data_IF_947284353869
#
_entry.id   IF_947284353869
#
_cell.length_a   1.000
_cell.length_b   1.000
_cell.length_c   1.000
_cell.angle_alpha   90.00
_cell.angle_beta   90.00
_cell.angle_gamma   90.00
#
_symmetry.space_group_name_H-M   'P 1'
#
loop_
_entity.id
_entity.type
_entity.pdbx_description
1 polymer ?
#
# COMPACT_ATOMS: atom_id res chain seq x y z
N UNK A 1 12.16 5.97 -17.59
CA UNK A 1 11.38 6.77 -18.34
C UNK A 1 12.16 9.06 -18.55
N UNK A 2 11.86 9.35 -19.57
CA UNK A 2 12.64 10.67 -19.53
C UNK A 2 11.64 11.80 -18.88
N UNK A 3 10.80 11.67 -18.20
CA UNK A 3 9.77 12.68 -17.80
C UNK A 3 8.62 12.22 -18.42
N UNK A 4 8.33 11.82 -19.67
CA UNK A 4 6.93 11.77 -20.05
C UNK A 4 6.49 10.93 -19.66
N UNK A 5 4.77 10.97 -18.70
CA UNK A 5 3.78 10.15 -18.76
C UNK A 5 3.37 9.36 -19.53
N UNK A 6 3.33 8.34 -19.85
CA UNK A 6 2.54 7.55 -20.31
C UNK A 6 1.12 7.44 -20.04
N UNK A 7 -0.25 8.20 -20.58
CA UNK A 7 -0.97 8.00 -20.67
C UNK A 7 -2.31 6.32 -20.38
N UNK A 8 -1.43 5.48 -21.00
CA UNK A 8 -2.12 4.11 -21.15
C UNK A 8 -1.73 3.72 -19.79
N UNK A 9 -0.76 4.41 -18.73
CA UNK A 9 -0.15 3.24 -18.12
C UNK A 9 -0.46 4.07 -16.39
N UNK A 10 -0.30 3.25 -15.27
CA UNK A 10 -0.57 3.52 -14.06
C UNK A 10 -0.06 2.78 -13.42
N UNK A 11 0.66 3.27 -12.21
CA UNK A 11 1.23 3.00 -11.16
C UNK A 11 1.13 2.92 -9.59
N UNK A 12 1.35 2.32 -8.77
CA UNK A 12 1.51 2.75 -7.34
C UNK A 12 2.69 1.90 -6.84
N UNK A 13 2.57 2.33 -5.60
CA UNK A 13 3.71 1.28 -4.46
C UNK A 13 3.24 1.50 -3.27
N UNK A 14 3.13 0.32 -2.63
CA UNK A 14 2.38 0.39 -1.18
C UNK A 14 3.76 -0.05 -0.47
N UNK A 15 4.02 1.11 0.98
CA UNK A 15 5.30 0.52 1.58
C UNK A 15 4.66 0.69 2.83
N UNK A 16 4.79 0.11 4.08
CA UNK A 16 5.10 -0.08 5.66
C UNK A 16 6.15 0.49 5.72
N UNK A 17 6.71 1.79 5.96
CA UNK A 17 8.08 2.58 5.58
C UNK A 17 8.93 2.38 7.49
N UNK A 18 8.44 1.87 8.53
CA UNK A 18 8.40 1.43 9.57
C UNK A 18 9.52 2.75 9.90
N UNK A 19 8.06 3.89 10.44
CA UNK A 19 8.49 5.10 10.80
C UNK A 19 8.54 5.41 12.36
N UNK A 20 8.10 4.25 12.96
CA UNK A 20 8.17 3.89 14.76
C UNK A 20 9.57 3.70 15.27
N UNK A 21 10.24 2.84 14.30
CA UNK A 21 11.99 2.68 14.36
C UNK A 21 12.45 3.43 14.09
N UNK A 22 13.26 4.36 15.13
CA UNK A 22 13.33 5.82 15.05
C UNK A 22 15.43 5.40 14.71
N UNK A 23 15.71 4.39 14.64
CA UNK A 23 17.37 4.41 14.64
C UNK A 23 17.86 4.70 13.04
N UNK A 24 18.52 5.12 12.55
CA UNK A 24 18.77 5.84 11.03
C UNK A 24 17.40 6.30 10.18
N UNK A 25 16.71 6.88 11.07
CA UNK A 25 15.10 7.48 10.47
C UNK A 25 15.28 8.20 9.27
N UNK A 26 16.49 9.32 9.50
CA UNK A 26 16.97 10.32 8.39
C UNK A 26 16.85 9.80 7.32
N UNK A 27 18.37 8.23 7.32
CA UNK A 27 18.59 7.83 6.26
C UNK A 27 17.70 6.88 5.54
N UNK A 28 16.76 6.15 6.18
CA UNK A 28 16.05 5.77 5.69
C UNK A 28 14.91 6.25 5.23
N UNK A 29 14.73 7.25 5.69
CA UNK A 29 13.46 8.28 4.57
C UNK A 29 14.11 8.66 3.61
N UNK A 30 15.46 9.27 3.63
CA UNK A 30 15.81 9.49 2.02
C UNK A 30 16.11 8.42 1.29
N UNK A 31 16.05 6.85 1.76
CA UNK A 31 16.64 6.02 1.09
C UNK A 31 15.01 5.69 0.02
N UNK A 32 13.63 5.48 1.34
CA UNK A 32 12.28 5.71 0.51
C UNK A 32 12.11 6.52 -0.29
N UNK A 33 12.56 8.32 -0.19
CA UNK A 33 12.29 8.78 -0.72
C UNK A 33 13.15 8.61 -2.36
N UNK A 34 14.38 8.41 -2.41
CA UNK A 34 14.69 7.90 -3.48
C UNK A 34 14.55 7.26 -4.39
N UNK A 35 13.63 5.79 -4.00
CA UNK A 35 12.46 5.00 -4.86
C UNK A 35 11.62 5.62 -5.24
N UNK A 36 11.23 6.68 -4.45
CA UNK A 36 9.46 7.49 -4.67
C UNK A 36 9.87 7.89 -6.09
N UNK A 37 11.23 8.92 -5.65
CA UNK A 37 11.50 9.73 -7.05
C UNK A 37 11.78 8.93 -8.55
N UNK A 38 12.68 7.84 -8.11
CA UNK A 38 12.98 6.65 -9.24
C UNK A 38 11.62 6.04 -10.10
N UNK A 39 10.91 6.05 -9.01
CA UNK A 39 9.82 5.61 -9.80
C UNK A 39 8.32 5.96 -10.17
N UNK A 40 8.71 7.07 -9.74
CA UNK A 40 7.79 8.50 -9.65
C UNK A 40 6.31 7.79 -9.95
N UNK A 41 5.53 7.07 -9.15
CA UNK A 41 4.47 6.45 -9.13
C UNK A 41 3.31 7.60 -9.42
N UNK A 42 1.71 7.31 -9.81
CA UNK A 42 1.31 7.60 -9.98
C UNK A 42 0.26 7.96 -8.37
N UNK A 43 0.26 7.01 -7.70
CA UNK A 43 -0.14 6.98 -6.37
C UNK A 43 1.04 5.77 -5.35
N UNK A 44 1.13 6.31 -4.29
CA UNK A 44 1.50 5.84 -3.30
C UNK A 44 0.98 6.00 -1.56
N UNK A 45 1.05 4.55 -1.22
CA UNK A 45 0.12 3.79 -0.10
C UNK A 45 1.16 3.79 0.79
N UNK A 46 1.44 4.21 1.80
CA UNK A 46 2.16 4.68 2.94
C UNK A 46 1.87 3.88 4.50
N UNK A 47 2.18 2.95 5.03
CA UNK A 47 1.98 2.62 6.17
C UNK A 47 2.96 3.31 7.65
N UNK A 48 2.61 3.10 8.57
CA UNK A 48 3.85 3.68 9.69
C UNK A 48 4.48 4.82 9.87
N UNK A 49 3.51 6.31 8.85
CA UNK A 49 4.21 7.03 9.04
C UNK A 49 4.01 8.41 10.16
N UNK A 50 5.21 8.43 10.53
CA UNK A 50 4.94 9.43 11.77
C UNK A 50 5.21 10.97 11.72
N UNK A 51 4.74 11.83 12.26
CA UNK A 51 4.77 13.29 12.04
C UNK A 51 5.92 13.71 11.42
N UNK A 52 7.14 13.56 11.73
CA UNK A 52 8.64 14.02 11.32
C UNK A 52 8.87 13.34 9.99
N UNK A 53 8.53 12.24 9.61
CA UNK A 53 8.75 11.80 8.52
C UNK A 53 7.65 12.28 7.60
N UNK A 54 6.30 12.82 7.66
CA UNK A 54 5.61 13.02 7.22
C UNK A 54 5.73 14.49 6.66
N UNK A 55 6.78 15.21 7.29
CA UNK A 55 7.10 16.63 7.23
C UNK A 55 8.38 16.30 6.18
N UNK A 56 8.70 15.57 6.38
CA UNK A 56 10.39 15.21 5.52
C UNK A 56 9.73 14.88 3.99
N UNK A 57 8.55 13.41 4.04
CA UNK A 57 7.55 13.80 2.51
C UNK A 57 6.75 14.77 1.99
N UNK A 58 6.36 15.68 2.91
CA UNK A 58 5.94 16.85 2.20
C UNK A 58 7.43 17.94 1.45
N UNK A 59 8.43 17.67 1.62
CA UNK A 59 9.78 18.63 1.92
C UNK A 59 10.14 18.02 0.25
N UNK A 60 9.99 16.61 0.56
CA UNK A 60 10.78 16.17 -0.92
C UNK A 60 9.51 15.26 -1.77
N UNK A 61 8.97 15.37 -1.80
CA UNK A 61 7.78 14.93 -2.68
C UNK A 61 6.47 16.08 -2.75
N UNK A 62 7.41 17.30 -3.23
CA UNK A 62 6.47 18.22 -3.43
C UNK A 62 5.41 17.92 -4.66
N UNK A 63 5.62 17.53 -5.55
CA UNK A 63 4.96 16.94 -6.47
C UNK A 63 3.75 16.21 -6.27
N UNK A 64 3.60 15.89 -5.31
CA UNK A 64 2.76 15.19 -4.54
C UNK A 64 1.60 15.44 -3.78
N UNK A 65 0.39 15.11 -3.99
CA UNK A 65 -0.60 15.56 -2.40
C UNK A 65 -0.74 14.78 -1.71
N UNK A 66 -0.36 14.73 -0.54
CA UNK A 66 -0.23 13.35 0.73
C UNK A 66 -1.83 13.95 1.89
N UNK A 67 -2.35 12.77 1.46
CA UNK A 67 -3.41 12.83 2.53
C UNK A 67 -3.10 11.66 3.03
N UNK A 68 -4.16 12.15 4.78
CA UNK A 68 -3.27 11.56 5.72
C UNK A 68 -4.46 10.47 6.79
N UNK A 69 -4.14 9.26 7.26
CA UNK A 69 -5.28 8.96 8.21
C UNK A 69 -5.61 9.28 8.85
N UNK A 70 -4.41 9.61 10.12
CA UNK A 70 -4.47 10.40 11.48
C UNK A 70 -3.15 11.82 11.28
N UNK A 71 -3.29 12.76 12.23
CA UNK A 71 -2.27 13.64 12.48
C UNK A 71 -1.50 13.84 13.62
N UNK A 72 -1.34 12.39 14.28
CA UNK A 72 -0.48 12.33 14.94
C UNK A 72 -0.08 10.48 15.38
N UNK A 73 0.75 10.21 16.25
CA UNK A 73 0.98 9.09 16.93
C UNK A 73 1.91 8.72 14.95
N UNK A 74 1.42 7.16 14.26
CA UNK A 74 1.41 6.82 13.84
C UNK A 74 0.28 6.21 12.72
N UNK A 75 0.19 6.74 11.42
CA UNK A 75 -0.64 7.06 10.36
C UNK A 75 -0.62 5.81 9.12
N UNK A 76 -1.28 6.12 8.50
CA UNK A 76 -1.03 5.79 7.01
C UNK A 76 -1.13 6.97 6.12
N UNK A 77 -0.59 6.85 4.85
CA UNK A 77 -0.78 8.01 3.49
C UNK A 77 -1.04 7.66 2.83
N UNK A 78 -1.86 8.60 1.53
CA UNK A 78 -1.96 8.49 0.31
C UNK A 78 -1.06 9.44 -0.30
N UNK A 79 -0.30 9.27 -1.39
CA UNK A 79 0.09 10.05 -1.90
C UNK A 79 -0.09 10.31 -3.47
N UNK A 80 -0.76 11.59 -3.69
CA UNK A 80 -1.25 11.37 -5.42
C UNK A 80 -0.51 12.08 -5.89
N UNK A 81 0.13 11.68 -7.12
CA UNK A 81 0.43 12.56 -8.11
C UNK A 81 -0.19 13.50 -8.68
N UNK A 82 0.28 14.74 -8.37
CA UNK A 82 -0.17 16.35 -9.19
C UNK A 82 -0.73 16.27 -10.08
N UNK A 83 0.50 16.11 -11.35
CA UNK A 83 0.27 16.03 -12.66
C UNK A 83 -0.55 15.02 -13.21
N UNK A 84 -1.09 13.73 -12.85
CA UNK A 84 -1.64 12.84 -12.87
C UNK A 84 -2.62 12.54 -12.42
N UNK A 85 -3.62 12.84 -11.09
CA UNK A 85 -4.56 12.00 -9.96
C UNK A 85 -4.93 12.99 -9.62
N UNK A 86 -6.03 13.38 -9.96
CA UNK A 86 -7.31 14.35 -9.26
C UNK A 86 -8.25 13.98 -8.30
N UNK A 87 -7.88 14.61 -6.99
CA UNK A 87 -8.42 13.92 -5.82
C UNK A 87 -10.05 14.54 -6.22
N UNK A 88 -10.95 13.82 -5.64
CA UNK A 88 -12.70 14.68 -5.92
C UNK A 88 -13.01 14.43 -4.49
N UNK A 89 -12.70 13.36 -3.34
CA UNK A 89 -13.36 13.48 -2.16
C UNK A 89 -12.41 12.34 -1.70
N UNK A 90 -12.13 12.34 0.14
CA UNK A 90 -11.56 11.66 1.05
C UNK A 90 -12.12 11.33 2.15
N UNK A 91 -12.05 10.32 2.63
CA UNK A 91 -12.39 9.68 4.21
C UNK A 91 -12.09 8.75 4.75
N UNK A 92 -11.78 8.75 6.07
CA UNK A 92 -11.75 7.47 7.05
C UNK A 92 -13.10 7.35 7.77
N UNK A 93 -12.37 5.97 7.46
CA UNK A 93 -13.57 5.09 8.20
C UNK A 93 -12.82 4.48 9.03
N UNK A 94 -13.00 4.67 10.66
CA UNK A 94 -13.05 4.02 12.01
C UNK A 94 -12.97 2.33 12.02
N UNK A 95 -12.00 1.78 12.68
CA UNK A 95 -12.47 0.34 13.18
C UNK A 95 -12.36 0.16 13.86
N UNK A 96 -13.92 0.80 14.86
CA UNK A 96 -14.40 0.99 16.35
C UNK A 96 -13.47 -0.46 17.18
N UNK A 97 -13.19 -1.54 16.85
CA UNK A 97 -12.66 -2.07 18.02
C UNK A 97 -10.94 -2.38 17.84
N UNK A 98 -10.56 -1.62 17.23
CA UNK A 98 -9.00 -1.44 17.03
C UNK A 98 -8.22 -1.41 18.42
N UNK A 99 -7.54 -1.59 18.56
CA UNK A 99 -6.44 -1.41 20.28
C UNK A 99 -4.97 -0.57 19.89
N UNK A 100 -4.62 -0.86 18.33
CA UNK A 100 -3.56 0.27 17.30
C UNK A 100 -3.99 1.28 16.67
N UNK A 101 -5.25 2.11 16.61
CA UNK A 101 -5.56 3.11 15.91
C UNK A 101 -5.32 3.14 14.42
N UNK A 102 -6.19 1.67 14.02
CA UNK A 102 -5.94 1.69 12.83
C UNK A 102 -7.45 1.84 12.26
N UNK A 103 -7.54 2.42 11.03
CA UNK A 103 -8.38 2.79 10.33
C UNK A 103 -8.60 2.55 8.66
N UNK A 104 -9.19 2.37 8.14
CA UNK A 104 -9.29 2.65 6.74
C UNK A 104 -8.95 4.08 5.73
N UNK A 105 -8.07 4.61 5.07
CA UNK A 105 -8.35 5.72 4.75
C UNK A 105 -8.46 5.54 2.87
N UNK A 106 -9.54 6.16 2.97
CA UNK A 106 -9.91 6.09 1.32
C UNK A 106 -10.07 7.53 0.39
N UNK A 107 -9.61 7.69 -1.11
CA UNK A 107 -9.62 8.71 -1.73
C UNK A 107 -10.60 8.39 -2.77
N UNK A 108 -11.40 9.59 -3.07
CA UNK A 108 -11.97 8.88 -4.71
C UNK A 108 -11.11 9.90 -5.67
N UNK A 109 -10.95 9.78 -6.37
CA UNK A 109 -10.08 10.32 -7.76
C UNK A 109 -10.15 9.94 -9.45
N UNK A 110 -9.58 10.60 -10.02
CA UNK A 110 -9.92 10.52 -11.33
C UNK A 110 -8.19 10.52 -11.90
N UNK A 111 -8.74 9.71 -12.48
CA UNK A 111 -7.06 9.31 -13.69
C UNK A 111 -7.49 9.32 -15.24
N UNK A 112 -6.79 10.11 -15.54
CA UNK A 112 -7.32 9.91 -17.26
C UNK A 112 -8.79 9.40 -18.07
N UNK A 113 -9.48 10.55 -17.04
CA UNK A 113 -10.83 10.17 -17.01
C UNK A 113 -11.75 8.45 -16.62
N UNK A 114 -10.91 7.93 -15.97
CA UNK A 114 -11.22 6.74 -15.15
C UNK A 114 -11.52 7.44 -14.04
N UNK A 115 -12.39 6.98 -12.94
CA UNK A 115 -13.21 6.90 -11.74
C UNK A 115 -12.09 5.70 -10.93
N UNK A 116 -11.75 6.03 -9.53
CA UNK A 116 -11.05 5.56 -8.88
C UNK A 116 -11.75 5.19 -7.62
N UNK A 117 -11.38 4.32 -6.57
CA UNK A 117 -11.59 4.45 -4.88
C UNK A 117 -10.10 3.66 -4.81
N UNK A 118 -9.53 5.03 -4.02
CA UNK A 118 -7.99 4.21 -3.39
C UNK A 118 -8.06 3.94 -2.23
N UNK A 119 -7.91 2.94 -1.53
CA UNK A 119 -8.08 2.56 -0.04
C UNK A 119 -6.65 2.17 0.51
N UNK A 120 -6.08 2.17 1.79
CA UNK A 120 -4.78 2.02 2.59
C UNK A 120 -5.30 1.49 3.53
N UNK A 121 -4.74 0.56 4.08
CA UNK A 121 -5.10 0.60 5.68
C UNK A 121 -3.41 -0.46 6.20
N UNK A 122 -3.33 -0.05 8.08
CA UNK A 122 -2.49 -0.88 8.27
C UNK A 122 -2.87 -1.93 9.23
N UNK A 123 -3.88 -2.59 9.03
CA UNK A 123 -4.45 -4.28 9.34
C UNK A 123 -3.46 -4.69 10.77
N UNK A 124 -4.46 -4.66 12.04
CA UNK A 124 -4.27 -5.09 13.01
C UNK A 124 -3.08 -5.96 12.91
N UNK A 125 -1.76 -5.82 13.93
CA UNK A 125 -1.03 -6.32 13.84
C UNK A 125 -0.68 -7.65 15.32
N UNK A 126 0.25 -8.19 14.76
CA UNK A 126 0.56 -9.66 15.64
C UNK A 126 -0.43 -10.86 15.80
N UNK A 127 0.03 -11.65 16.01
CA UNK A 127 -0.52 -13.11 15.96
C UNK A 127 -1.68 -13.29 17.09
N UNK A 128 -1.55 -12.63 17.92
CA UNK A 128 -2.40 -12.53 19.27
C UNK A 128 -4.08 -11.57 18.86
N UNK A 129 -3.65 -10.91 17.38
CA UNK A 129 -5.19 -9.90 16.95
C UNK A 129 -5.57 -10.30 15.99
N UNK A 130 -5.42 -11.85 15.53
CA UNK A 130 -5.86 -11.99 14.33
C UNK A 130 -7.45 -11.98 14.56
N UNK A 131 -8.18 -12.50 15.04
CA UNK A 131 -9.87 -11.83 15.26
C UNK A 131 -10.49 -10.49 15.07
N UNK A 132 -9.21 -9.42 15.27
CA UNK A 132 -9.30 -8.01 15.23
C UNK A 132 -8.75 -7.63 13.64
N UNK A 133 -7.91 -8.27 12.93
CA UNK A 133 -7.54 -8.45 12.21
C UNK A 133 -8.78 -8.76 10.67
N UNK A 134 -8.89 -9.61 11.25
CA UNK A 134 -10.06 -10.74 9.63
C UNK A 134 -11.36 -9.77 10.12
N UNK A 135 -11.87 -9.29 11.06
CA UNK A 135 -12.96 -8.75 11.63
C UNK A 135 -12.70 -7.55 10.13
N UNK A 136 -11.18 -6.34 10.30
CA UNK A 136 -11.09 -5.35 9.81
C UNK A 136 -10.82 -5.35 8.26
N UNK A 137 -10.53 -6.74 7.84
CA UNK A 137 -10.53 -7.10 6.46
C UNK A 137 -12.11 -7.57 6.20
N UNK A 138 -12.66 -8.01 6.80
CA UNK A 138 -14.38 -7.67 6.20
C UNK A 138 -15.01 -6.69 6.12
N UNK A 139 -13.97 -5.45 7.14
CA UNK A 139 -15.13 -4.10 6.24
C UNK A 139 -14.24 -3.42 5.43
N UNK A 140 -12.77 -4.07 4.95
CA UNK A 140 -12.44 -3.65 4.09
C UNK A 140 -12.99 -3.91 2.83
N UNK A 141 -13.39 -5.16 2.71
CA UNK A 141 -13.83 -6.07 1.39
C UNK A 141 -15.15 -5.24 1.30
N UNK A 142 -16.26 -5.18 2.16
CA UNK A 142 -17.55 -4.76 2.33
C UNK A 142 -17.25 -3.10 1.49
N UNK A 143 -16.36 -2.42 2.13
CA UNK A 143 -16.37 -1.10 1.82
C UNK A 143 -15.63 -0.98 0.15
N UNK A 144 -14.85 -1.69 -0.13
CA UNK A 144 -14.75 -2.26 -1.78
C UNK A 144 -16.24 -2.88 -2.78
N UNK A 145 -16.81 -3.14 -2.16
CA UNK A 145 -18.56 -3.70 -2.48
C UNK A 145 -19.11 -2.16 -3.03
N UNK A 146 -18.88 -1.51 -1.73
CA UNK A 146 -19.87 -0.57 -1.90
C UNK A 146 -19.59 0.89 -2.39
N UNK A 147 -18.03 0.74 -3.39
CA UNK A 147 -17.88 1.48 -4.07
C UNK A 147 -18.60 1.72 -5.51
N UNK A 148 -18.86 2.93 -5.74
CA UNK A 148 -19.25 2.72 -7.04
C UNK A 148 -19.68 1.80 -7.96
N UNK A 149 -20.26 1.20 -8.92
CA UNK A 149 -19.63 0.01 -9.90
C UNK A 149 -18.92 0.55 -11.13
N UNK A 150 -19.06 2.24 -11.10
CA UNK A 150 -18.09 2.85 -12.02
C UNK A 150 -16.56 2.44 -12.28
N UNK A 151 -16.33 2.85 -10.94
CA UNK A 151 -15.31 2.62 -10.38
C UNK A 151 -14.21 1.91 -10.57
N UNK A 152 -12.81 1.67 -11.01
CA UNK A 152 -12.15 1.03 -9.91
C UNK A 152 -11.65 1.05 -9.07
N UNK A 153 -11.63 -0.19 -8.00
CA UNK A 153 -11.32 0.14 -6.56
C UNK A 153 -9.86 -0.86 -6.43
N UNK A 154 -9.05 -0.06 -5.83
CA UNK A 154 -8.01 -0.97 -5.53
C UNK A 154 -7.41 -0.73 -3.84
N UNK A 155 -7.52 -1.66 -3.40
CA UNK A 155 -7.22 -1.40 -1.84
C UNK A 155 -5.31 -2.09 -2.01
N UNK A 156 -4.71 -0.99 -1.60
CA UNK A 156 -2.90 -1.59 -1.36
C UNK A 156 -2.11 -1.31 0.19
N UNK A 157 -1.86 -2.42 1.24
CA UNK A 157 -1.29 -1.58 2.38
C UNK A 157 -0.67 -2.83 3.46
N UNK A 158 -0.51 -2.65 4.55
CA UNK A 158 -0.01 -3.48 5.20
C UNK A 158 -1.03 -4.44 5.89
N UNK A 159 -1.59 -5.81 5.45
CA UNK A 159 -3.12 -6.17 6.24
C UNK A 159 -2.46 -7.17 7.16
N UNK A 160 -1.45 -7.34 7.29
CA UNK A 160 -0.58 -8.52 8.35
C UNK A 160 -1.16 -9.41 8.47
N UNK A 161 -2.14 -10.12 7.20
CA UNK A 161 -2.83 -11.29 7.37
C UNK A 161 -2.03 -12.18 6.93
N UNK A 162 -2.00 -13.93 7.48
CA UNK A 162 -1.57 -15.27 6.84
C UNK A 162 -2.48 -15.27 6.08
N UNK A 163 -2.12 -16.23 5.48
CA UNK A 163 -3.12 -17.03 4.24
C UNK A 163 -4.12 -17.40 4.69
N UNK A 164 -4.04 -18.37 6.30
CA UNK A 164 -5.22 -19.20 6.49
C UNK A 164 -6.21 -18.50 6.82
N UNK A 165 -6.24 -16.92 7.50
CA UNK A 165 -7.29 -15.35 7.75
C UNK A 165 -7.60 -15.52 6.69
N UNK A 166 -7.46 -15.11 5.84
CA UNK A 166 -8.50 -15.07 4.24
C UNK A 166 -9.10 -16.02 4.42
N UNK A 167 -8.32 -17.29 3.94
CA UNK A 167 -9.51 -18.53 3.93
C UNK A 167 -10.85 -18.89 5.01
N UNK A 168 -10.38 -18.16 6.55
CA UNK A 168 -11.24 -18.26 7.29
C UNK A 168 -12.25 -17.26 7.15
N UNK A 169 -12.19 -16.28 6.33
CA UNK A 169 -12.91 -15.01 6.00
C UNK A 169 -14.26 -15.32 5.54
N UNK A 170 -13.97 -16.51 4.58
CA UNK A 170 -14.31 -17.06 3.80
C UNK A 170 -13.44 -16.51 1.64
N UNK A 171 -12.92 -16.24 2.33
CA UNK A 171 -11.67 -15.71 0.88
C UNK A 171 -12.24 -14.44 0.35
N UNK A 172 -11.96 -14.27 -0.91
CA UNK A 172 -12.36 -12.89 -1.28
C UNK A 172 -13.71 -12.76 -2.30
N UNK A 173 -14.59 -11.96 -1.97
CA UNK A 173 -15.93 -11.85 -3.10
C UNK A 173 -15.23 -12.34 -4.00
N UNK A 174 -16.26 -12.90 -5.32
CA UNK A 174 -15.89 -13.02 -6.29
C UNK A 174 -15.48 -12.15 -7.46
N UNK A 175 -15.90 -10.62 -7.19
CA UNK A 175 -15.32 -9.46 -8.39
C UNK A 175 -14.08 -8.71 -7.67
N UNK A 176 -13.81 -9.59 -6.32
CA UNK A 176 -12.00 -8.58 -5.75
C UNK A 176 -11.29 -9.85 -5.81
N UNK A 177 -10.22 -9.21 -6.64
CA UNK A 177 -9.07 -10.14 -6.77
C UNK A 177 -7.77 -9.53 -5.67
N UNK A 178 -7.09 -10.67 -5.58
CA UNK A 178 -5.41 -10.59 -4.96
C UNK A 178 -4.39 -10.26 -5.75
N UNK A 179 -4.08 -9.27 -6.04
CA UNK A 179 -3.30 -8.84 -7.44
C UNK A 179 -1.73 -10.00 -7.44
N UNK A 180 -1.38 -10.09 -6.27
CA UNK A 180 -0.69 -11.35 -6.56
C UNK A 180 -0.71 -12.02 -6.99
N UNK A 181 -2.29 -13.07 -6.63
CA UNK A 181 -3.09 -14.56 -7.28
C UNK A 181 -2.93 -13.76 -8.67
N UNK A 182 -3.96 -13.34 -8.85
CA UNK A 182 -4.04 -12.59 -10.34
C UNK A 182 -3.46 -12.74 -11.38
N UNK A 183 -2.02 -12.20 -10.94
CA UNK A 183 -0.78 -12.55 -11.66
C UNK A 183 0.43 -13.69 -11.94
N UNK A 184 -0.39 -14.90 -11.28
CA UNK A 184 -0.08 -16.16 -10.86
C UNK A 184 0.98 -16.47 -10.02
N UNK A 185 0.84 -15.99 -9.01
CA UNK A 185 1.40 -16.33 -7.79
C UNK A 185 3.15 -15.72 -8.20
N UNK A 186 3.84 -15.00 -8.52
CA UNK A 186 5.04 -14.77 -8.97
C UNK A 186 5.93 -14.65 -7.69
N UNK A 187 6.87 -15.78 -7.76
CA UNK A 187 7.68 -16.26 -6.34
C UNK A 187 8.86 -15.05 -5.88
N UNK A 188 9.19 -14.13 -6.83
CA UNK A 188 10.28 -13.28 -6.91
C UNK A 188 9.55 -11.87 -5.74
N UNK A 189 8.40 -11.88 -5.66
CA UNK A 189 7.75 -11.07 -5.32
C UNK A 189 6.21 -11.71 -3.80
N UNK A 190 6.71 -12.49 -3.84
CA UNK A 190 5.67 -13.49 -2.51
C UNK A 190 5.60 -13.01 -1.43
N UNK A 191 7.08 -12.54 -0.79
CA UNK A 191 7.43 -12.10 0.90
C UNK A 191 7.70 -10.89 0.56
N UNK A 192 6.67 -10.11 1.54
CA UNK A 192 6.96 -8.75 1.25
C UNK A 192 7.70 -8.26 3.11
N UNK A 193 7.85 -9.36 3.85
CA UNK A 193 8.31 -9.30 5.35
C UNK A 193 9.48 -10.55 5.48
N UNK A 194 10.84 -10.65 5.38
CA UNK A 194 11.60 -11.66 5.41
C UNK A 194 12.40 -11.23 6.49
N UNK A 195 12.38 -11.95 7.60
CA UNK A 195 13.90 -11.61 8.72
C UNK A 195 14.94 -12.28 8.90
N UNK A 196 15.00 -13.41 7.64
CA UNK A 196 16.29 -13.70 7.08
C UNK A 196 17.18 -12.40 5.90
N UNK A 197 16.33 -12.09 5.30
CA UNK A 197 16.97 -11.32 3.83
C UNK A 197 16.98 -10.07 4.94
N UNK A 198 16.05 -9.24 5.44
CA UNK A 198 15.56 -7.87 6.31
C UNK A 198 16.22 -7.93 7.34
N UNK A 199 17.55 -7.44 7.65
CA UNK A 199 17.91 -7.67 9.31
C UNK A 199 17.55 -6.54 10.11
N UNK A 200 16.84 -5.68 9.71
CA UNK A 200 16.24 -4.58 10.47
C UNK A 200 16.29 -4.92 11.90
N UNK A 201 14.85 -5.98 11.86
CA UNK A 201 14.50 -6.52 13.08
C UNK A 201 15.42 -7.15 14.21
N UNK A 202 16.74 -7.87 13.85
CA UNK A 202 17.58 -8.47 14.54
C UNK A 202 16.89 -9.93 14.85
N UNK A 203 15.91 -10.30 14.59
CA UNK A 203 15.40 -11.50 14.51
C UNK A 203 16.24 -12.56 13.88
N UNK A 204 16.60 -13.86 14.88
CA UNK A 204 17.41 -14.90 14.12
C UNK A 204 16.29 -15.80 13.66
N UNK A 205 15.11 -15.84 13.70
CA UNK A 205 14.15 -16.87 13.38
C UNK A 205 13.75 -16.84 12.36
N UNK A 206 13.79 -17.76 11.43
CA UNK A 206 13.52 -17.51 10.18
C UNK A 206 11.75 -17.60 10.03
N UNK A 207 10.68 -16.31 9.40
CA UNK A 207 10.04 -15.76 9.17
C UNK A 207 9.87 -15.16 7.83
N UNK A 208 8.86 -15.81 7.18
CA UNK A 208 8.51 -15.39 5.34
C UNK A 208 6.99 -15.04 5.70
N UNK A 209 6.62 -13.60 5.43
CA UNK A 209 4.62 -13.48 5.17
C UNK A 209 4.57 -12.38 4.19
N UNK A 210 3.70 -12.83 3.63
CA UNK A 210 2.98 -12.00 2.47
C UNK A 210 2.03 -10.92 3.52
N UNK A 211 2.94 -10.13 3.67
CA UNK A 211 1.67 -9.05 5.00
C UNK A 211 1.32 -8.29 3.89
N UNK A 212 1.99 -7.20 3.07
CA UNK A 212 1.17 -6.38 1.99
C UNK A 212 0.99 -7.36 1.07
N UNK A 213 -0.41 -6.31 0.72
CA UNK A 213 -1.52 -7.07 -0.71
C UNK A 213 -1.95 -5.87 -0.83
N UNK A 214 -2.01 -6.40 -2.39
CA UNK A 214 -3.32 -5.53 -3.01
C UNK A 214 -4.61 -6.18 -3.66
N UNK A 215 -5.52 -5.34 -3.44
CA UNK A 215 -6.93 -5.90 -3.64
C UNK A 215 -7.56 -5.07 -4.61
N UNK A 216 -8.03 -5.83 -5.69
CA UNK A 216 -8.30 -5.39 -7.09
C UNK A 216 -9.89 -5.63 -7.50
N UNK A 217 -10.86 -4.36 -7.52
CA UNK A 217 -11.98 -4.47 -7.90
C UNK A 217 -12.50 -3.91 -9.43
N UNK A 218 -12.42 -4.69 -10.35
CA UNK A 218 -12.50 -3.78 -11.88
C UNK A 218 -13.62 -3.10 -11.82
N UNK A 219 -14.10 -2.13 -12.91
CA UNK A 219 -14.99 -1.01 -13.11
C UNK A 219 -16.07 -2.02 -13.63
N UNK A 220 -17.56 -1.92 -13.50
CA UNK A 220 -18.18 -3.16 -13.99
C UNK A 220 -18.75 -3.10 -15.18
N UNK A 221 -18.35 -1.54 -16.29
CA UNK A 221 -18.55 -1.28 -17.40
C UNK A 221 -17.00 -1.67 -17.87
N UNK A 222 -16.66 -2.72 -18.71
CA UNK A 222 -15.27 -2.97 -18.98
C UNK A 222 -13.77 -2.86 -18.36
N UNK A 223 -13.20 -3.60 -17.88
CA UNK A 223 -12.06 -2.93 -16.23
C UNK A 223 -11.17 -2.18 -17.59
N UNK A 224 -11.05 -0.89 -17.63
CA UNK A 224 -10.59 -0.06 -18.18
C UNK A 224 -8.91 -0.01 -17.36
N UNK A 225 -8.67 -0.25 -16.63
CA UNK A 225 -7.70 -0.50 -15.70
C UNK A 225 -7.10 -1.91 -15.36
N UNK A 226 -5.87 -3.15 -15.88
CA UNK A 226 -5.60 -4.10 -15.44
C UNK A 226 -4.39 -4.08 -14.74
N UNK A 227 -4.28 -4.83 -13.78
CA UNK A 227 -2.61 -5.54 -13.36
C UNK A 227 -1.74 -6.31 -14.12
N UNK A 228 -0.36 -5.35 -14.04
CA UNK A 228 0.34 -6.09 -15.18
C UNK A 228 1.18 -6.83 -14.52
N UNK A 229 2.21 -6.53 -13.69
CA UNK A 229 3.14 -6.65 -13.15
C UNK A 229 3.55 -6.36 -11.88
N UNK A 230 4.01 -6.70 -10.70
CA UNK A 230 4.25 -6.87 -10.05
C UNK A 230 5.96 -7.15 -9.08
N UNK A 231 6.59 -5.70 -8.35
CA UNK A 231 7.97 -6.22 -7.97
C UNK A 231 8.25 -5.54 -6.65
N UNK A 232 9.13 -6.58 -5.73
CA UNK A 232 9.69 -5.67 -4.55
C UNK A 232 10.61 -4.55 -4.64
N UNK A 233 10.39 -3.94 -3.62
CA UNK A 233 11.58 -2.39 -3.71
C UNK A 233 12.31 -2.36 -2.56
N UNK A 234 13.39 -2.04 -2.19
CA UNK A 234 14.26 -1.56 -0.75
C UNK A 234 15.07 -2.77 -0.50
N UNK A 235 14.98 -3.79 -1.79
CA UNK A 235 16.51 -4.86 -1.32
C UNK A 235 17.47 -4.86 -1.02
N UNK A 236 17.89 -3.85 -1.14
CA UNK A 236 19.36 -3.26 -1.02
C UNK A 236 19.53 -2.42 0.24
N UNK A 237 20.63 -2.58 0.88
CA UNK A 237 21.22 -1.77 2.58
C UNK A 237 21.64 -0.87 1.73
N UNK A 238 21.39 0.30 2.53
CA UNK A 238 21.85 1.88 2.81
C UNK A 238 23.05 1.70 3.25
N UNK A 239 23.88 3.13 3.55
CA UNK A 239 25.28 2.88 4.05
C UNK A 239 25.99 2.64 5.23
N UNK A 240 24.07 3.37 5.97
CA UNK A 240 24.40 2.69 7.49
C UNK A 240 24.31 1.64 7.33
N UNK A 241 24.10 0.78 6.42
CA UNK A 241 23.95 -1.34 7.03
C UNK A 241 22.59 -2.14 7.15
N UNK A 242 21.82 -0.60 6.71
CA UNK A 242 20.36 -1.04 7.48
C UNK A 242 19.49 -0.78 5.97
N UNK A 243 18.13 -1.81 5.84
CA UNK A 243 17.50 -1.36 4.65
C UNK A 243 16.43 -0.55 5.01
N UNK A 244 15.98 0.36 3.45
CA UNK A 244 14.99 1.40 4.32
C UNK A 244 13.87 1.08 4.99
N UNK A 245 13.43 -0.51 5.34
CA UNK A 245 12.41 -0.26 6.03
C UNK A 245 12.44 -1.77 6.44
N UNK A 246 11.79 -2.44 7.84
CA UNK A 246 11.74 -3.64 8.21
C UNK A 246 10.70 -4.98 6.85
N UNK A 247 9.96 -3.89 5.80
CA UNK A 247 8.94 -4.38 4.82
C UNK A 247 9.98 -4.36 3.67
N UNK A 248 9.63 -4.77 3.01
CA UNK A 248 10.23 -4.65 1.45
C UNK A 248 8.73 -3.76 1.23
N UNK A 249 9.15 -3.00 -0.31
CA UNK A 249 7.86 -2.09 -0.88
C UNK A 249 7.49 -2.78 -1.85
N UNK A 250 6.03 -2.89 -2.54
CA UNK A 250 5.40 -3.17 -3.87
C UNK A 250 5.36 -2.20 -4.56
N UNK A 251 5.35 -2.62 -5.70
CA UNK A 251 5.61 -1.70 -7.03
C UNK A 251 4.82 -2.58 -7.88
N UNK A 252 3.39 -1.60 -8.43
CA UNK A 252 2.47 -2.61 -8.91
C UNK A 252 2.27 -1.81 -10.53
N UNK A 253 2.37 -2.11 -11.60
CA UNK A 253 2.06 -1.56 -12.97
C UNK A 253 0.41 -2.25 -13.41
N UNK A 254 0.09 -1.40 -13.94
CA UNK A 254 -1.37 -1.65 -14.52
C UNK A 254 -1.52 -0.91 -15.61
N UNK A 255 -2.36 -1.62 -16.76
CA UNK A 255 -2.51 -0.97 -18.01
C UNK A 255 -3.62 0.17 -17.84
N UNK A 256 -3.70 1.02 -18.55
CA UNK A 256 -5.10 1.66 -18.39
C UNK A 256 -5.33 1.38 -20.47
N UNK A 257 -6.35 0.90 -20.10
CA UNK A 257 -7.30 0.65 -21.93
C UNK A 257 -8.12 1.79 -22.31
N UNK A 258 -7.52 2.11 -23.03
CA UNK A 258 -8.46 3.41 -24.02
C UNK A 258 -9.68 2.89 -24.84
#
# INVERSE_FOLDING_TARGET
>A
SNGQENGSMFSLITWNIDGLDLNNLSERARGVCSYLALYSPDVIFLQEVIPPYYSYLKKRSSNYEIITGHEEGYFTAIMLKKSRVKLKSQEIIPFPSTKMMRNLLCVHVNVSGNELCLMTSHLESTRGHAAERMNQLKMVLKKMQEAPESATVIFAGDTNLRDREVTRCGGLPNNIVDVWEFLGKPKHCQYTWDTQMNSNLGITAACKLRFDRIFFRAAAEEGHIIPRSLDLLGLEKLDCGRFPSDHWGLLCNLDIIL
#
